data_IF_102776944632
#
_entry.id   IF_102776944632
#
_cell.length_a   1.000
_cell.length_b   1.000
_cell.length_c   1.000
_cell.angle_alpha   90.00
_cell.angle_beta   90.00
_cell.angle_gamma   90.00
#
_symmetry.space_group_name_H-M   'P 1'
#
loop_
_entity.id
_entity.type
_entity.pdbx_description
1 polymer ?
#
# COMPACT_ATOMS: atom_id res chain seq x y z
N UNK A 1 26.42 31.62 -11.83
CA UNK A 1 26.13 30.74 -12.09
C UNK A 1 24.80 30.61 -12.21
N UNK A 2 23.82 30.06 -13.56
CA UNK A 2 22.68 30.29 -13.73
C UNK A 2 21.36 28.90 -12.79
N UNK A 3 20.74 28.99 -12.75
CA UNK A 3 19.94 27.64 -12.49
C UNK A 3 20.05 27.07 -13.32
N UNK A 4 20.75 25.65 -13.03
CA UNK A 4 20.92 24.60 -13.15
C UNK A 4 19.30 23.55 -13.59
N UNK A 5 19.26 22.75 -14.55
CA UNK A 5 18.54 21.56 -15.46
C UNK A 5 17.09 21.47 -13.82
N UNK A 6 18.02 20.73 -13.28
CA UNK A 6 17.19 20.04 -11.89
C UNK A 6 16.43 21.51 -11.18
N UNK A 7 16.90 22.57 -10.98
CA UNK A 7 16.42 23.41 -10.43
C UNK A 7 15.36 24.11 -11.08
N UNK A 8 15.40 24.10 -12.43
CA UNK A 8 14.70 24.96 -13.22
C UNK A 8 13.45 24.02 -13.15
N UNK A 9 13.65 22.71 -13.09
CA UNK A 9 12.42 21.40 -13.37
C UNK A 9 11.89 21.57 -11.90
N UNK A 10 12.35 21.24 -10.61
CA UNK A 10 12.06 21.40 -9.65
C UNK A 10 11.31 22.96 -9.42
N UNK A 11 11.47 24.10 -9.97
CA UNK A 11 10.73 25.29 -9.63
C UNK A 11 9.65 25.33 -10.20
N UNK A 12 9.79 24.97 -11.84
CA UNK A 12 8.53 24.25 -12.59
C UNK A 12 7.66 23.54 -12.19
N UNK A 13 7.94 22.56 -11.48
CA UNK A 13 6.80 21.72 -10.84
C UNK A 13 6.27 21.95 -9.65
N UNK A 14 6.80 23.27 -9.13
CA UNK A 14 6.45 23.71 -7.68
C UNK A 14 5.46 24.69 -8.02
N UNK A 15 5.41 25.15 -9.40
CA UNK A 15 5.02 26.62 -9.76
C UNK A 15 3.35 25.84 -10.37
N UNK A 16 3.74 24.66 -10.53
CA UNK A 16 2.49 23.80 -11.28
C UNK A 16 1.63 23.14 -9.77
N UNK A 17 2.37 23.50 -9.27
CA UNK A 17 2.00 22.40 -7.92
C UNK A 17 1.82 21.45 -8.23
N UNK A 18 2.59 20.70 -8.95
CA UNK A 18 2.83 18.97 -8.84
C UNK A 18 4.13 18.51 -7.70
N UNK A 19 3.24 18.29 -6.94
CA UNK A 19 4.74 18.07 -5.55
C UNK A 19 5.36 16.84 -5.96
N UNK A 20 4.78 15.84 -7.00
CA UNK A 20 5.19 14.68 -6.96
C UNK A 20 6.55 14.68 -7.68
N UNK A 21 6.51 15.53 -9.40
CA UNK A 21 7.34 15.69 -9.75
C UNK A 21 8.71 16.75 -8.97
N UNK A 22 8.07 17.75 -7.98
CA UNK A 22 9.10 18.67 -7.40
C UNK A 22 9.82 17.72 -6.47
N UNK A 23 9.11 16.63 -5.69
CA UNK A 23 10.01 15.98 -4.86
C UNK A 23 10.63 15.18 -5.82
N UNK A 24 10.37 14.38 -7.30
CA UNK A 24 11.61 13.53 -8.27
C UNK A 24 12.94 14.67 -8.39
N UNK A 25 12.70 15.75 -8.54
CA UNK A 25 13.64 17.02 -9.33
C UNK A 25 14.77 17.44 -7.42
N UNK A 26 13.74 17.62 -6.72
CA UNK A 26 14.66 17.44 -5.48
C UNK A 26 15.61 17.11 -5.26
N UNK A 27 15.13 14.96 -5.52
CA UNK A 27 15.72 14.32 -5.09
C UNK A 27 16.98 13.96 -6.34
N UNK A 28 16.97 14.53 -7.66
CA UNK A 28 17.89 14.06 -8.89
C UNK A 28 18.50 15.39 -8.68
N UNK A 29 18.40 16.70 -8.26
CA UNK A 29 19.35 17.61 -7.51
C UNK A 29 20.22 17.46 -6.70
N UNK A 30 19.69 16.60 -5.42
CA UNK A 30 20.61 16.24 -4.18
C UNK A 30 21.46 15.17 -4.55
N UNK A 31 21.45 14.22 -5.72
CA UNK A 31 21.85 13.17 -6.48
C UNK A 31 23.33 13.78 -6.69
N UNK A 32 23.14 14.77 -7.64
CA UNK A 32 23.64 15.73 -8.71
C UNK A 32 24.96 16.45 -7.66
N UNK A 33 24.87 17.04 -6.37
CA UNK A 33 25.28 17.36 -5.74
C UNK A 33 26.78 16.45 -5.22
N UNK A 34 27.47 16.65 -5.63
CA UNK A 34 28.84 15.63 -4.81
C UNK A 34 29.57 16.33 -4.31
N UNK A 35 29.45 17.59 -3.76
CA UNK A 35 30.23 18.48 -3.28
C UNK A 35 30.72 18.36 -1.61
N UNK A 36 31.86 18.04 -0.99
CA UNK A 36 32.13 17.81 0.49
C UNK A 36 30.92 19.18 2.04
N UNK A 37 31.32 20.01 0.90
CA UNK A 37 30.41 20.94 1.74
C UNK A 37 29.29 20.80 2.04
N UNK A 38 28.45 20.37 1.07
CA UNK A 38 27.14 19.70 1.44
C UNK A 38 26.53 18.57 1.75
N UNK A 39 27.65 17.58 1.49
CA UNK A 39 27.01 16.45 2.03
C UNK A 39 26.62 15.80 3.34
N UNK A 40 26.53 16.47 4.06
CA UNK A 40 26.16 16.66 5.56
C UNK A 40 23.78 16.80 5.03
N UNK A 41 24.26 18.25 4.32
CA UNK A 41 23.06 18.25 4.01
C UNK A 41 21.84 17.72 2.73
N UNK A 42 23.05 16.98 1.66
CA UNK A 42 22.23 16.12 1.24
C UNK A 42 21.98 14.43 1.74
N UNK A 43 23.06 14.28 2.61
CA UNK A 43 22.77 13.07 3.13
C UNK A 43 21.34 13.66 4.14
N UNK A 44 20.88 14.57 4.79
CA UNK A 44 19.51 14.63 5.72
C UNK A 44 18.96 14.54 5.34
N UNK A 45 18.95 15.47 3.73
CA UNK A 45 17.50 15.70 3.31
C UNK A 45 17.14 14.86 1.93
N UNK A 46 18.07 13.95 1.13
CA UNK A 46 17.93 12.86 0.60
C UNK A 46 17.08 11.49 1.32
N UNK A 47 17.86 11.40 2.53
CA UNK A 47 16.90 10.86 3.98
C UNK A 47 15.41 11.02 4.07
N UNK A 48 14.96 12.24 3.91
CA UNK A 48 14.06 12.72 4.38
C UNK A 48 13.45 12.47 3.19
N UNK A 49 13.46 13.15 2.15
CA UNK A 49 13.11 12.59 1.04
C UNK A 49 12.52 11.57 0.27
N UNK A 50 13.28 10.30 0.94
CA UNK A 50 13.01 9.06 0.00
C UNK A 50 12.81 8.14 1.38
N UNK A 51 12.55 8.39 2.46
CA UNK A 51 12.09 7.60 3.70
C UNK A 51 10.52 7.74 3.28
N UNK A 52 10.21 6.44 3.79
CA UNK A 52 8.69 5.72 4.00
C UNK A 52 7.56 7.37 4.01
N UNK A 53 7.88 8.08 5.11
CA UNK A 53 7.25 9.50 4.90
C UNK A 53 7.33 10.42 4.14
N UNK A 54 8.08 10.91 3.40
CA UNK A 54 8.56 11.31 2.36
C UNK A 54 7.77 11.55 0.97
N UNK A 55 6.71 10.14 0.62
CA UNK A 55 5.71 10.19 -0.33
C UNK A 55 4.66 10.49 -0.13
N UNK A 56 4.44 11.14 1.43
CA UNK A 56 3.06 11.23 2.11
C UNK A 56 2.17 12.48 1.13
N UNK A 57 1.41 12.15 0.96
CA UNK A 57 0.19 13.18 0.33
C UNK A 57 -0.39 13.98 1.35
N UNK A 58 -0.64 15.38 1.41
CA UNK A 58 -0.98 15.93 2.34
C UNK A 58 -2.64 15.75 1.83
N UNK A 59 -3.22 15.81 3.39
CA UNK A 59 -5.00 14.99 3.45
C UNK A 59 -5.72 16.41 4.08
N UNK A 60 -6.52 16.54 3.09
CA UNK A 60 -7.60 17.31 4.36
C UNK A 60 -7.75 17.21 5.97
N UNK A 61 -7.55 18.15 6.63
CA UNK A 61 -7.19 17.55 8.21
C UNK A 61 -8.44 16.65 9.03
N UNK A 62 -9.94 16.72 8.37
CA UNK A 62 -10.60 15.54 8.62
C UNK A 62 -10.03 14.17 7.86
N UNK A 63 -9.23 13.81 7.22
CA UNK A 63 -8.86 12.58 6.63
C UNK A 63 -7.54 12.67 7.44
N UNK A 64 -6.91 12.71 7.50
CA UNK A 64 -5.44 12.74 8.55
C UNK A 64 -4.94 11.07 9.23
N UNK A 65 -6.55 11.48 9.95
CA UNK A 65 -6.18 10.27 11.26
C UNK A 65 -6.66 9.13 10.42
N UNK A 66 -7.29 8.76 9.57
CA UNK A 66 -7.93 7.58 8.66
C UNK A 66 -7.49 7.28 7.89
N UNK A 67 -7.11 8.18 6.77
CA UNK A 67 -6.43 7.90 5.57
C UNK A 67 -5.06 8.07 5.05
N UNK A 68 -4.28 7.27 4.68
CA UNK A 68 -2.77 7.38 4.53
C UNK A 68 -2.55 7.38 3.34
N UNK A 69 -2.26 8.68 2.36
CA UNK A 69 -2.07 8.75 0.65
C UNK A 69 -0.77 8.66 0.34
N UNK A 70 0.09 7.40 0.01
CA UNK A 70 1.84 7.73 -0.32
C UNK A 70 1.95 7.86 -1.87
N UNK A 71 2.92 8.33 -2.60
CA UNK A 71 3.16 8.38 -3.17
C UNK A 71 4.52 7.66 -3.21
N UNK A 72 3.86 5.87 -3.57
CA UNK A 72 5.04 5.03 -3.65
C UNK A 72 6.09 4.94 -4.39
N UNK A 73 6.31 5.79 -5.52
CA UNK A 73 7.40 5.86 -6.61
C UNK A 73 8.83 6.39 -6.03
N UNK A 74 8.23 7.14 -5.05
CA UNK A 74 10.24 7.42 -4.07
C UNK A 74 9.99 6.23 -3.04
N UNK A 75 9.37 5.69 -2.41
CA UNK A 75 9.48 4.78 -1.32
C UNK A 75 9.87 3.40 -1.81
N UNK A 76 8.80 3.01 -3.08
CA UNK A 76 9.15 1.29 -3.30
C UNK A 76 9.92 1.11 -3.97
N UNK A 77 11.01 0.18 -3.25
CA UNK A 77 11.56 -0.46 -4.42
C UNK A 77 11.41 -1.72 -5.07
N UNK A 78 11.44 -2.06 -6.44
CA UNK A 78 10.65 -2.85 -7.06
C UNK A 78 11.73 -4.08 -7.08
N UNK A 79 13.05 -3.72 -7.16
CA UNK A 79 14.49 -4.29 -6.93
C UNK A 79 14.69 -5.52 -5.70
N UNK A 80 13.82 -5.10 -4.60
CA UNK A 80 13.79 -5.49 -3.33
C UNK A 80 11.93 -6.12 -3.29
N UNK A 81 11.14 -6.19 -4.29
CA UNK A 81 10.16 -6.62 -4.01
C UNK A 81 10.02 -8.32 -4.70
N UNK A 82 10.17 -9.29 -3.86
CA UNK A 82 9.80 -10.44 -5.00
C UNK A 82 7.91 -10.70 -5.20
N UNK A 83 7.71 -11.03 -6.57
CA UNK A 83 6.44 -11.35 -6.78
C UNK A 83 6.68 -12.68 -7.20
N UNK A 84 5.48 -13.66 -6.71
CA UNK A 84 4.99 -15.05 -7.14
C UNK A 84 4.50 -14.86 -8.28
N UNK A 85 4.58 -15.74 -9.17
CA UNK A 85 3.78 -16.37 -10.61
C UNK A 85 2.39 -15.98 -10.31
N UNK A 86 1.42 -16.38 -8.64
CA UNK A 86 0.47 -16.40 -8.26
C UNK A 86 0.28 -14.56 -8.35
N UNK A 87 1.07 -13.91 -7.56
CA UNK A 87 0.57 -12.19 -7.41
C UNK A 87 0.95 -12.03 -8.81
N UNK A 88 1.60 -12.29 -10.07
CA UNK A 88 1.62 -11.57 -11.00
C UNK A 88 0.47 -12.00 -11.73
N UNK A 89 -0.46 -13.11 -11.79
CA UNK A 89 -1.61 -13.56 -12.15
C UNK A 89 -2.65 -12.00 -11.63
N UNK A 90 -2.33 -12.25 -10.37
CA UNK A 90 -3.85 -11.56 -9.83
C UNK A 90 -3.48 -9.47 -10.24
N UNK A 91 -1.77 -9.33 -10.45
CA UNK A 91 -1.35 -7.90 -10.90
C UNK A 91 -1.65 -7.70 -12.33
N UNK A 92 -1.59 -8.84 -13.23
CA UNK A 92 -2.62 -8.35 -14.92
C UNK A 92 -4.07 -8.59 -14.60
N UNK A 93 -4.67 -9.37 -13.97
CA UNK A 93 -6.10 -9.26 -13.89
C UNK A 93 -6.77 -7.76 -13.62
N UNK A 94 -5.82 -7.22 -12.41
CA UNK A 94 -6.57 -5.56 -11.53
C UNK A 94 -5.98 -4.51 -12.99
N UNK A 95 -4.44 -5.01 -13.78
CA UNK A 95 -4.06 -4.30 -15.01
C UNK A 95 -5.01 -3.90 -16.12
N UNK A 96 -5.58 -5.37 -16.59
CA UNK A 96 -6.21 -5.27 -17.57
C UNK A 96 -7.92 -4.72 -17.34
N UNK A 97 -8.33 -5.04 -15.84
CA UNK A 97 -9.54 -4.41 -15.92
C UNK A 97 -9.36 -2.93 -15.62
N UNK A 98 -8.56 -2.05 -15.36
CA UNK A 98 -8.50 -1.02 -14.88
C UNK A 98 -8.42 -0.08 -16.37
N UNK A 99 -7.25 -1.01 -17.58
CA UNK A 99 -7.71 -0.68 -18.75
C UNK A 99 -8.42 -0.36 -19.63
N UNK A 100 -10.06 -1.50 -19.55
CA UNK A 100 -10.76 -1.51 -19.59
C UNK A 100 -11.93 -0.64 -18.94
N UNK A 101 -12.03 -0.53 -18.17
CA UNK A 101 -13.00 0.23 -17.30
C UNK A 101 -13.94 1.07 -17.99
N UNK A 102 -12.90 2.44 -18.81
CA UNK A 102 -13.60 3.26 -19.93
C UNK A 102 -14.87 2.76 -20.46
N UNK A 103 -14.34 1.49 -21.07
CA UNK A 103 -15.00 0.44 -22.37
C UNK A 103 -16.41 0.51 -21.67
N UNK A 104 -16.18 -0.51 -20.47
CA UNK A 104 -17.35 -1.00 -20.03
C UNK A 104 -18.31 -0.13 -19.12
N UNK A 105 -17.53 1.01 -18.60
CA UNK A 105 -18.66 2.33 -18.16
C UNK A 105 -19.29 2.73 -20.14
N UNK A 106 -18.75 3.11 -21.13
CA UNK A 106 -19.58 3.47 -22.11
C UNK A 106 -20.52 2.04 -22.47
N UNK A 107 -20.25 0.87 -22.34
CA UNK A 107 -21.39 -0.14 -22.57
C UNK A 107 -22.53 -0.26 -21.57
N UNK A 108 -22.53 0.71 -20.32
CA UNK A 108 -23.14 0.60 -19.32
C UNK A 108 -23.08 -0.77 -18.90
N UNK A 109 -22.29 -1.22 -18.48
CA UNK A 109 -21.51 -2.76 -18.04
C UNK A 109 -21.76 -2.24 -16.63
N UNK A 110 -22.12 -3.25 -15.60
CA UNK A 110 -22.27 -2.67 -14.06
C UNK A 110 -20.80 -3.51 -13.30
N UNK A 111 -19.76 -2.62 -13.07
CA UNK A 111 -18.09 -3.44 -13.11
C UNK A 111 -17.28 -2.45 -11.80
N UNK A 112 -17.10 -2.88 -10.85
CA UNK A 112 -16.14 -2.63 -9.76
C UNK A 112 -15.16 -3.21 -10.29
N UNK A 113 -13.48 -2.66 -10.23
CA UNK A 113 -12.13 -2.92 -10.14
C UNK A 113 -11.78 -2.96 -8.44
N UNK A 114 -12.84 -3.99 -8.28
CA UNK A 114 -12.30 -4.74 -6.57
C UNK A 114 -12.02 -6.10 -6.70
N UNK A 115 -10.67 -6.07 -5.87
CA UNK A 115 -10.11 -7.15 -5.65
C UNK A 115 -9.64 -7.86 -4.16
N UNK A 116 -10.78 -8.43 -3.94
CA UNK A 116 -10.38 -9.03 -2.20
C UNK A 116 -8.96 -10.31 -2.20
N UNK A 117 -8.33 -9.93 -1.32
CA UNK A 117 -6.95 -10.17 -0.85
C UNK A 117 -7.20 -11.16 0.46
N UNK A 118 -6.92 -12.41 0.73
CA UNK A 118 -7.29 -12.83 1.85
C UNK A 118 -6.00 -14.30 2.64
N UNK A 119 -6.32 -14.67 3.22
CA UNK A 119 -5.39 -15.19 4.02
C UNK A 119 -4.53 -15.18 5.30
N UNK A 120 -3.35 -15.61 5.90
CA UNK A 120 -2.60 -15.23 6.95
C UNK A 120 -2.02 -14.18 7.11
N UNK A 121 -2.08 -13.32 8.68
CA UNK A 121 -1.29 -12.30 9.02
C UNK A 121 0.32 -12.40 8.58
N UNK A 122 1.00 -11.30 7.97
CA UNK A 122 2.25 -11.30 7.65
C UNK A 122 2.46 -11.67 5.79
N UNK A 123 1.57 -12.06 5.30
CA UNK A 123 1.79 -12.56 3.73
C UNK A 123 1.73 -11.35 2.89
N UNK A 124 2.18 -10.16 3.04
CA UNK A 124 2.44 -9.23 2.23
C UNK A 124 0.99 -8.73 1.41
N UNK A 125 0.14 -8.71 1.97
CA UNK A 125 -1.32 -8.10 1.37
C UNK A 125 -1.23 -6.68 1.16
N UNK A 126 -0.90 -5.91 2.32
CA UNK A 126 -0.09 -4.43 2.46
C UNK A 126 0.56 -3.83 1.24
N UNK A 127 2.00 -4.61 0.81
CA UNK A 127 3.42 -4.44 0.48
C UNK A 127 2.60 -4.90 -0.93
N UNK A 128 1.72 -6.06 -0.98
CA UNK A 128 1.19 -6.29 -2.86
C UNK A 128 0.08 -4.67 -3.21
N UNK A 129 -0.44 -4.48 -2.65
CA UNK A 129 -1.23 -3.24 -2.89
C UNK A 129 -0.18 -1.91 -3.17
N UNK A 130 0.60 -1.80 -2.35
CA UNK A 130 1.62 -0.86 -2.49
C UNK A 130 2.58 -1.57 -4.05
N UNK A 131 2.20 -2.43 -4.21
CA UNK A 131 3.07 -2.27 -5.74
C UNK A 131 2.61 -2.56 -6.71
N UNK A 132 1.10 -2.83 -6.49
CA UNK A 132 0.23 -2.62 -7.69
C UNK A 132 0.08 -1.05 -7.44
N UNK A 133 -0.16 -0.28 -6.73
CA UNK A 133 0.31 1.12 -6.88
C UNK A 133 1.21 1.52 -7.76
N UNK A 134 2.21 1.32 -7.24
CA UNK A 134 3.83 1.63 -8.39
C UNK A 134 3.66 1.23 -9.73
N UNK A 135 3.25 0.19 -9.90
CA UNK A 135 3.27 -0.56 -11.19
C UNK A 135 2.17 0.62 -11.88
N UNK A 136 1.27 0.78 -11.05
CA UNK A 136 0.27 1.52 -12.41
C UNK A 136 0.74 3.17 -12.13
N UNK A 137 1.38 3.61 -11.39
CA UNK A 137 1.93 4.82 -11.35
C UNK A 137 0.98 6.22 -10.75
N UNK A 138 0.52 5.37 -9.51
CA UNK A 138 -0.62 5.52 -9.11
C UNK A 138 -0.32 5.86 -7.39
N UNK A 139 -1.10 6.99 -6.65
CA UNK A 139 -0.74 7.18 -5.43
C UNK A 139 -1.53 5.74 -4.56
N UNK A 140 -0.77 5.38 -3.30
CA UNK A 140 -1.69 3.89 -2.72
C UNK A 140 -1.87 5.26 -1.38
N UNK A 141 -3.57 5.16 -1.44
CA UNK A 141 -4.13 5.72 -0.51
C UNK A 141 -4.47 4.64 0.57
N UNK A 142 -4.41 4.34 2.06
CA UNK A 142 -4.48 3.33 2.40
C UNK A 142 -5.82 3.92 3.60
N UNK A 143 -6.80 2.88 3.71
CA UNK A 143 -7.60 2.97 5.00
C UNK A 143 -7.91 1.77 5.64
N UNK A 144 -7.20 1.68 7.43
CA UNK A 144 -7.13 1.06 7.92
C UNK A 144 -8.10 0.94 9.06
N UNK A 145 -9.23 -0.06 8.99
CA UNK A 145 -10.42 0.22 9.62
C UNK A 145 -10.40 0.07 11.16
N UNK A 146 -9.39 -0.41 11.33
CA UNK A 146 -8.76 -0.50 13.17
C UNK A 146 -8.79 0.60 13.56
N UNK A 147 -7.97 1.51 13.27
CA UNK A 147 -8.00 2.68 13.36
C UNK A 147 -9.45 3.68 13.59
N UNK A 148 -9.95 3.27 12.29
CA UNK A 148 -11.99 4.06 12.07
C UNK A 148 -12.68 3.70 13.33
N UNK A 149 -12.58 2.77 13.54
CA UNK A 149 -13.44 2.19 14.82
C UNK A 149 -12.72 2.69 16.11
N UNK A 150 -11.59 3.20 16.61
CA UNK A 150 -11.30 3.75 17.73
C UNK A 150 -11.74 4.91 17.78
N UNK A 151 -11.79 5.83 16.44
CA UNK A 151 -12.44 7.02 16.68
C UNK A 151 -14.29 7.43 17.48
N UNK A 152 -14.58 8.01 17.93
CA UNK A 152 -15.56 8.43 18.85
C UNK A 152 -16.66 8.03 17.60
N UNK A 153 -17.50 7.39 18.65
CA UNK A 153 -19.06 6.81 18.16
C UNK A 153 -19.80 7.98 17.16
N UNK A 154 -20.28 7.29 15.96
CA UNK A 154 -21.07 8.72 15.46
C UNK A 154 -20.32 9.25 14.41
N UNK A 155 -18.78 9.38 14.60
CA UNK A 155 -17.81 10.05 13.22
C UNK A 155 -17.18 9.28 12.51
N UNK A 156 -17.10 7.59 12.81
CA UNK A 156 -16.91 6.11 11.86
C UNK A 156 -17.48 6.17 10.39
N UNK A 157 -18.67 6.60 10.31
CA UNK A 157 -19.76 6.52 9.32
C UNK A 157 -18.99 7.20 8.59
N UNK A 158 -19.06 8.67 8.49
CA UNK A 158 -18.96 10.31 8.05
C UNK A 158 -17.32 10.07 7.69
N UNK A 159 -16.09 8.85 8.27
CA UNK A 159 -14.77 9.20 7.95
C UNK A 159 -15.14 8.07 7.07
N UNK A 160 -15.52 7.30 6.86
CA UNK A 160 -15.56 6.40 5.73
C UNK A 160 -16.02 6.74 4.33
N UNK A 161 -17.20 7.66 4.32
CA UNK A 161 -18.21 8.68 3.53
C UNK A 161 -16.97 9.20 2.62
N UNK A 162 -16.51 10.08 3.72
CA UNK A 162 -14.92 10.87 3.64
C UNK A 162 -14.15 10.38 2.68
N UNK A 163 -13.28 9.03 3.34
CA UNK A 163 -12.58 8.85 2.81
C UNK A 163 -12.90 8.03 1.07
N UNK A 164 -13.99 7.65 0.74
CA UNK A 164 -14.48 7.09 -0.03
C UNK A 164 -14.18 8.24 -1.24
N UNK A 165 -14.99 9.12 -0.72
CA UNK A 165 -15.36 10.31 -1.92
C UNK A 165 -14.06 10.81 -2.04
N UNK A 166 -13.06 11.06 -1.26
CA UNK A 166 -11.95 11.41 -1.65
C UNK A 166 -10.85 10.81 -3.19
N UNK A 167 -11.40 9.28 -2.41
CA UNK A 167 -10.92 7.68 -3.56
C UNK A 167 -11.41 7.93 -4.90
N UNK A 168 -12.83 8.46 -5.12
CA UNK A 168 -13.59 8.73 -5.77
C UNK A 168 -13.17 10.00 -7.12
N UNK A 169 -12.84 11.41 -6.08
CA UNK A 169 -11.82 12.27 -6.84
C UNK A 169 -10.42 12.16 -7.17
N UNK A 170 -9.94 11.57 -6.33
CA UNK A 170 -7.86 11.34 -6.77
C UNK A 170 -8.00 10.14 -7.51
N UNK A 171 -7.49 9.98 -8.18
CA UNK A 171 -6.97 8.93 -8.93
C UNK A 171 -5.75 8.10 -8.03
N UNK A 172 -6.34 6.68 -7.47
CA UNK A 172 -5.44 5.99 -6.59
C UNK A 172 -5.47 4.79 -6.63
N UNK A 173 -4.57 4.00 -6.02
CA UNK A 173 -5.08 2.57 -5.31
C UNK A 173 -5.86 2.57 -4.03
N UNK A 174 -6.46 2.40 -3.92
CA UNK A 174 -7.36 2.47 -2.85
C UNK A 174 -7.60 1.26 -1.53
N UNK A 175 -6.40 1.17 -0.54
CA UNK A 175 -6.52 -0.19 0.03
C UNK A 175 -7.50 -0.08 0.97
N UNK A 176 -8.60 -0.87 1.53
CA UNK A 176 -8.93 -1.18 2.04
C UNK A 176 -8.63 -2.29 3.17
N UNK A 177 -7.58 -2.15 4.32
CA UNK A 177 -7.26 -3.10 4.97
C UNK A 177 -7.76 -3.43 6.66
N UNK A 178 -7.20 -4.93 6.94
CA UNK A 178 -8.26 -5.51 8.22
C UNK A 178 -10.38 -5.31 7.98
N UNK A 179 -10.85 -5.39 7.13
CA UNK A 179 -11.68 -5.26 6.58
C UNK A 179 -13.09 -5.97 7.64
N UNK A 180 -12.30 -7.16 7.93
CA UNK A 180 -12.74 -8.04 9.63
C UNK A 180 -13.49 -6.94 9.88
N UNK A 181 -12.27 -6.19 10.98
CA UNK A 181 -12.91 -5.27 11.91
C UNK A 181 -13.91 -4.78 11.61
N UNK A 182 -14.59 -4.10 10.93
CA UNK A 182 -15.93 -3.29 10.59
C UNK A 182 -17.01 -4.43 9.72
N UNK A 183 -16.45 -5.73 9.02
CA UNK A 183 -17.24 -6.31 8.25
C UNK A 183 -17.66 -7.29 8.54
N UNK A 184 -18.22 -7.96 10.07
CA UNK A 184 -18.32 -8.90 10.69
C UNK A 184 -19.85 -9.53 10.03
N UNK A 185 -19.96 -10.84 10.22
CA UNK A 185 -21.34 -11.29 10.40
C UNK A 185 -22.76 -10.78 11.21
N UNK A 186 -23.84 -10.54 10.50
CA UNK A 186 -24.44 -10.04 11.43
C UNK A 186 -25.33 -10.86 12.48
N UNK A 187 -25.42 -12.05 12.22
CA UNK A 187 -25.67 -12.92 13.24
C UNK A 187 -24.93 -13.80 14.29
N UNK A 188 -24.63 -12.28 14.70
CA UNK A 188 -23.82 -12.69 16.24
C UNK A 188 -24.19 -11.31 17.02
N UNK A 189 -24.76 -10.43 16.91
CA UNK A 189 -25.06 -9.30 17.09
C UNK A 189 -25.67 -9.18 18.46
N UNK A 190 -25.43 -9.13 20.02
CA UNK A 190 -26.44 -8.47 21.43
C UNK A 190 -26.19 -7.63 21.85
N UNK A 191 -24.68 -6.84 21.30
CA UNK A 191 -24.42 -5.70 22.51
C UNK A 191 -24.76 -4.59 21.72
N UNK A 192 -24.11 -3.05 22.48
CA UNK A 192 -24.48 -1.66 22.23
C UNK A 192 -23.61 -1.90 21.11
N UNK A 193 -22.43 -1.75 21.27
CA UNK A 193 -21.30 -1.87 19.93
C UNK A 193 -21.57 -2.68 19.15
N UNK A 194 -22.18 -3.77 19.02
CA UNK A 194 -22.18 -4.61 17.87
C UNK A 194 -23.65 -3.67 17.05
N UNK A 195 -24.23 -2.94 17.58
CA UNK A 195 -25.39 -2.25 16.89
C UNK A 195 -24.68 -1.09 15.77
N UNK A 196 -23.35 -0.27 16.67
CA UNK A 196 -22.86 0.57 15.96
C UNK A 196 -21.87 -0.27 14.56
N UNK A 197 -21.06 -1.26 14.74
CA UNK A 197 -20.16 -2.01 14.01
C UNK A 197 -21.27 -2.93 12.62
N UNK A 198 -22.18 -2.80 12.64
CA UNK A 198 -23.41 -3.19 11.93
C UNK A 198 -23.80 -1.76 10.99
N UNK A 199 -23.82 -0.40 11.68
CA UNK A 199 -23.83 0.58 11.25
C UNK A 199 -22.66 1.08 10.19
N UNK A 200 -21.94 0.57 10.85
CA UNK A 200 -20.47 0.93 10.04
C UNK A 200 -20.17 0.30 8.83
N UNK A 201 -20.83 -1.22 8.80
CA UNK A 201 -21.14 -1.76 7.92
C UNK A 201 -22.10 -1.39 6.92
N UNK A 202 -23.16 -1.42 6.99
CA UNK A 202 -24.07 -0.85 5.97
C UNK A 202 -23.70 0.56 5.32
N UNK A 203 -22.73 1.30 6.08
CA UNK A 203 -21.99 2.64 5.52
C UNK A 203 -20.55 2.61 4.30
N UNK A 204 -20.02 1.28 5.14
CA UNK A 204 -19.18 0.63 3.94
C UNK A 204 -19.47 -0.07 2.42
N UNK A 205 -20.68 -0.55 2.95
CA UNK A 205 -21.66 -1.00 1.72
C UNK A 205 -21.96 -0.02 0.69
N UNK A 206 -22.62 1.13 1.31
CA UNK A 206 -23.01 1.68 0.44
C UNK A 206 -22.41 3.29 0.14
N UNK A 207 -21.25 3.32 0.55
CA UNK A 207 -19.89 3.80 0.14
C UNK A 207 -19.38 3.13 -1.11
N UNK A 208 -19.22 1.75 -0.95
CA UNK A 208 -18.49 0.81 -1.61
C UNK A 208 -19.40 0.89 -3.00
N UNK A 209 -20.58 1.00 -2.94
CA UNK A 209 -21.59 0.63 -4.43
C UNK A 209 -21.59 2.47 -5.01
N UNK A 210 -21.63 3.38 -4.37
CA UNK A 210 -21.14 4.47 -4.66
C UNK A 210 -20.13 4.94 -5.65
N UNK A 211 -18.92 3.98 -5.03
CA UNK A 211 -17.48 4.60 -5.82
C UNK A 211 -17.61 4.39 -7.17
N UNK A 212 -16.73 5.40 -7.62
CA UNK A 212 -16.15 5.53 -9.03
C UNK A 212 -15.62 4.33 -9.69
N UNK A 213 -16.57 3.51 -10.90
CA UNK A 213 -16.19 1.96 -11.01
C UNK A 213 -14.55 2.07 -12.04
N UNK A 214 -13.59 3.53 -12.25
CA UNK A 214 -12.49 3.87 -12.38
C UNK A 214 -11.72 3.58 -11.34
N UNK A 215 -11.99 3.66 -10.22
CA UNK A 215 -11.01 3.41 -8.83
C UNK A 215 -11.00 2.10 -8.28
N UNK A 216 -9.11 1.77 -8.49
CA UNK A 216 -8.97 0.40 -8.32
C UNK A 216 -9.10 0.39 -6.78
N UNK A 217 -9.71 -0.90 -6.47
CA UNK A 217 -9.52 -1.37 -5.03
C UNK A 217 -9.37 -2.50 -4.54
N UNK A 218 -8.51 -2.48 -3.12
CA UNK A 218 -8.03 -3.61 -2.98
C UNK A 218 -8.48 -4.22 -1.45
N UNK A 219 -9.22 -4.78 -0.87
CA UNK A 219 -9.46 -5.21 -0.13
C UNK A 219 -8.86 -6.15 0.89
N UNK A 220 -8.24 -6.22 1.81
CA UNK A 220 -7.32 -7.34 2.80
C UNK A 220 -8.40 -7.56 4.10
N UNK A 221 -8.34 -9.00 4.36
CA UNK A 221 -8.53 -9.68 5.42
C UNK A 221 -7.69 -10.94 5.96
N UNK A 222 -7.29 -10.92 7.03
CA UNK A 222 -7.16 -12.12 7.55
C UNK A 222 -7.80 -13.10 8.02
N UNK A 223 -9.26 -12.92 7.77
CA UNK A 223 -10.39 -13.81 8.62
C UNK A 223 -11.53 -13.86 7.50
N UNK A 224 -11.22 -14.38 6.06
CA UNK A 224 -12.68 -14.53 5.30
C UNK A 224 -13.68 -15.29 6.05
N UNK A 225 -13.29 -15.84 6.75
CA UNK A 225 -14.40 -16.80 7.53
C UNK A 225 -15.97 -15.89 7.98
N UNK A 226 -15.02 -14.88 8.76
CA UNK A 226 -16.11 -14.06 9.26
C UNK A 226 -16.41 -12.54 8.49
N UNK A 227 -15.90 -12.63 7.47
CA UNK A 227 -15.81 -11.50 6.71
C UNK A 227 -18.25 -11.43 6.13
N UNK A 228 -18.53 -10.04 6.04
CA UNK A 228 -20.00 -10.03 5.68
C UNK A 228 -20.20 -10.85 3.92
N UNK A 229 -20.98 -11.70 3.85
CA UNK A 229 -21.02 -12.10 2.56
C UNK A 229 -21.25 -11.29 1.28
N UNK A 230 -22.51 -9.93 1.81
CA UNK A 230 -22.58 -9.24 0.87
C UNK A 230 -21.60 -8.13 0.81
N UNK A 231 -20.35 -8.11 1.76
CA UNK A 231 -19.26 -7.57 1.52
C UNK A 231 -18.08 -8.15 0.22
N UNK A 232 -18.23 -9.31 0.22
CA UNK A 232 -17.38 -10.33 -0.24
C UNK A 232 -18.13 -10.31 -1.56
N UNK A 233 -19.22 -10.36 -1.53
CA UNK A 233 -20.11 -10.52 -3.29
C UNK A 233 -19.39 -9.49 -4.24
N UNK A 234 -19.58 -8.31 -3.41
CA UNK A 234 -19.01 -7.00 -4.15
C UNK A 234 -17.65 -6.73 -4.65
N UNK A 235 -16.70 -7.92 -3.87
CA UNK A 235 -15.38 -7.82 -4.70
C UNK A 235 -15.65 -8.75 -5.67
N UNK A 236 -15.17 -8.21 -7.11
CA UNK A 236 -15.19 -8.80 -8.50
C UNK A 236 -13.66 -9.83 -8.49
N UNK A 237 -12.92 -10.02 -7.36
CA UNK A 237 -11.74 -11.07 -7.41
C UNK A 237 -11.58 -11.31 -6.34
N UNK A 238 -11.56 -12.42 -5.97
CA UNK A 238 -11.15 -12.75 -4.89
C UNK A 238 -9.76 -13.58 -5.15
N UNK A 239 -8.70 -13.38 -4.04
CA UNK A 239 -7.47 -14.19 -3.96
C UNK A 239 -7.33 -14.43 -2.78
N UNK A 240 -6.45 -15.97 -2.23
CA UNK A 240 -5.93 -16.20 -1.30
C UNK A 240 -4.23 -15.73 -1.73
N UNK A 241 -3.66 -15.32 -0.31
CA UNK A 241 -2.27 -14.62 0.15
C UNK A 241 -1.99 -15.93 0.58
N UNK A 242 -1.63 -17.39 0.10
CA UNK A 242 -0.46 -17.38 0.99
C UNK A 242 0.55 -17.84 1.62
N UNK A 243 1.08 -18.40 2.93
CA UNK A 243 2.89 -18.34 2.99
C UNK A 243 3.50 -18.25 1.69
N UNK A 244 5.03 -18.35 1.71
CA UNK A 244 5.90 -18.51 0.73
C UNK A 244 6.14 -20.09 0.90
N UNK A 245 6.25 -20.67 -0.15
CA UNK A 245 6.86 -22.05 0.20
C UNK A 245 8.30 -21.45 0.26
N UNK A 246 9.06 -22.94 0.41
CA UNK A 246 10.70 -22.46 0.76
C UNK A 246 11.31 -21.79 -0.22
N UNK A 247 10.90 -22.33 -1.38
CA UNK A 247 11.32 -21.90 -2.60
C UNK A 247 10.88 -20.51 -3.20
N UNK A 248 9.79 -19.81 -2.60
CA UNK A 248 9.78 -18.90 -3.31
C UNK A 248 10.22 -17.77 -1.96
N UNK A 249 10.51 -18.28 -0.51
CA UNK A 249 11.39 -17.46 0.08
C UNK A 249 13.18 -17.52 -0.16
N UNK A 250 13.26 -18.55 -0.44
CA UNK A 250 14.23 -18.35 -1.05
C UNK A 250 14.77 -17.25 -1.63
N UNK A 251 14.23 -17.19 -3.02
CA UNK A 251 13.85 -16.20 -4.24
C UNK A 251 14.01 -14.58 -3.69
N UNK A 252 12.80 -14.55 -2.34
CA UNK A 252 12.97 -13.14 -2.23
C UNK A 252 13.88 -12.55 -1.13
N UNK A 253 14.62 -14.07 -0.59
CA UNK A 253 15.72 -13.62 0.52
C UNK A 253 16.94 -13.14 -0.67
N UNK A 254 16.61 -13.54 -1.40
CA UNK A 254 17.96 -13.15 -2.85
C UNK A 254 17.99 -12.02 -3.50
N UNK A 255 16.51 -11.78 -3.16
CA UNK A 255 16.01 -9.69 -3.60
C UNK A 255 16.86 -9.13 -2.81
N UNK A 256 17.06 -9.47 -1.63
CA UNK A 256 17.45 -8.38 -0.71
C UNK A 256 19.15 -8.62 -0.37
N UNK A 257 19.91 -9.79 -0.46
CA UNK A 257 20.77 -10.09 -0.10
C UNK A 257 21.91 -11.22 -1.34
N UNK A 258 22.08 -10.17 -2.37
CA UNK A 258 22.85 -10.91 -3.08
C UNK A 258 24.18 -11.57 -3.06
N UNK A 259 24.81 -11.78 -1.98
CA UNK A 259 25.90 -12.19 -1.43
C UNK A 259 25.80 -13.12 -0.47
N UNK A 260 25.09 -13.46 0.36
CA UNK A 260 24.69 -14.29 1.98
C UNK A 260 24.24 -15.81 1.57
N UNK A 261 25.06 -16.46 2.37
CA UNK A 261 24.77 -18.14 1.82
C UNK A 261 23.55 -18.29 2.55
N UNK A 262 22.48 -18.79 1.76
CA UNK A 262 21.16 -18.61 2.01
C UNK A 262 19.83 -19.87 2.82
N UNK A 263 21.35 -20.91 2.75
CA UNK A 263 20.70 -22.23 2.99
C UNK A 263 20.57 -22.27 4.70
N UNK A 264 20.95 -21.53 5.29
CA UNK A 264 20.35 -21.36 6.53
C UNK A 264 19.45 -21.14 7.04
N UNK A 265 18.87 -19.69 6.39
CA UNK A 265 17.72 -18.93 6.62
C UNK A 265 16.21 -20.00 6.46
N UNK A 266 16.13 -20.58 5.31
CA UNK A 266 14.62 -21.36 4.99
C UNK A 266 14.89 -22.39 4.76
N UNK A 267 14.19 -23.00 6.16
CA UNK A 267 14.00 -24.34 6.15
C UNK A 267 12.60 -25.25 6.09
N UNK A 268 11.39 -23.83 6.04
CA UNK A 268 9.96 -24.02 6.17
C UNK A 268 9.11 -23.28 5.71
N UNK A 269 8.40 -23.37 5.20
CA UNK A 269 6.97 -22.27 4.50
C UNK A 269 7.15 -21.32 5.75
N UNK A 270 7.11 -20.08 5.05
CA UNK A 270 6.97 -18.94 6.66
C UNK A 270 6.64 -17.98 5.36
N UNK A 271 5.95 -17.15 6.36
CA UNK A 271 5.15 -15.67 6.06
C UNK A 271 6.48 -15.04 5.78
N UNK A 272 6.02 -13.70 4.85
CA UNK A 272 7.05 -12.75 4.74
C UNK A 272 7.86 -11.91 5.80
N UNK A 273 6.93 -11.69 6.82
CA UNK A 273 7.20 -10.95 8.00
C UNK A 273 8.29 -11.90 8.58
N UNK A 274 8.31 -12.70 8.97
CA UNK A 274 9.11 -13.99 9.50
C UNK A 274 10.53 -13.94 8.85
N UNK A 275 10.05 -14.07 7.79
CA UNK A 275 11.36 -14.27 6.52
C UNK A 275 12.26 -13.08 6.93
N UNK A 276 11.52 -11.89 7.13
CA UNK A 276 12.33 -10.29 6.87
C UNK A 276 12.97 -10.36 8.60
N UNK A 277 12.36 -11.32 9.21
CA UNK A 277 13.03 -10.73 10.97
C UNK A 277 14.05 -11.41 10.68
N UNK A 278 14.39 -12.59 10.06
CA UNK A 278 15.35 -13.69 10.07
C UNK A 278 16.54 -12.61 9.13
N UNK A 279 16.56 -12.21 8.22
CA UNK A 279 17.01 -12.10 7.25
C UNK A 279 18.04 -10.35 8.09
N UNK A 280 17.05 -9.56 8.61
CA UNK A 280 17.46 -8.35 9.32
C UNK A 280 18.27 -8.89 10.32
N UNK A 281 17.99 -10.42 11.16
CA UNK A 281 19.32 -10.70 12.06
C UNK A 281 20.71 -11.16 11.50
N UNK A 282 20.44 -11.71 10.21
CA UNK A 282 21.78 -11.74 10.09
C UNK A 282 22.32 -10.92 9.15
N UNK A 283 21.52 -9.87 8.95
CA UNK A 283 22.50 -8.22 8.47
C UNK A 283 22.92 -7.76 9.64
N UNK A 284 22.64 -7.97 10.71
CA UNK A 284 22.47 -7.32 11.81
C UNK A 284 24.27 -7.93 12.49
N UNK A 285 23.87 -9.19 12.63
CA UNK A 285 25.68 -10.40 13.34
C UNK A 285 26.40 -10.14 11.97
N UNK A 286 26.64 -9.79 10.74
CA UNK A 286 27.21 -9.42 10.04
C UNK A 286 28.00 -8.12 10.29
N UNK A 287 27.04 -7.40 10.51
CA UNK A 287 27.83 -5.63 10.81
C UNK A 287 28.39 -5.76 11.92
N UNK A 288 28.07 -6.49 12.89
CA UNK A 288 28.54 -6.31 14.32
C UNK A 288 30.32 -6.90 14.15
N UNK A 289 30.14 -7.99 13.21
CA UNK A 289 31.87 -9.06 12.90
C UNK A 289 32.58 -8.08 12.13
N UNK A 290 32.11 -7.48 11.21
CA UNK A 290 32.94 -6.62 10.54
C UNK A 290 33.24 -5.45 11.25
N UNK A 291 32.42 -4.59 11.92
CA UNK A 291 32.76 -3.32 13.37
C UNK A 291 33.89 -3.94 14.15
N UNK A 292 33.87 -4.94 14.68
CA UNK A 292 34.62 -6.11 15.80
C UNK A 292 36.18 -5.75 14.95
N UNK A 293 36.20 -6.12 13.81
CA UNK A 293 37.61 -6.55 12.25
C UNK A 293 38.12 -4.78 11.89
N UNK A 294 37.83 -3.94 12.61
CA UNK A 294 38.36 -2.71 11.88
C UNK A 294 39.01 -2.02 12.93
#
# INVERSE_FOLDING_TARGET
MGLGNYEQNLIKSIAENDIREARKWAVAALNADTTQKNKGFVTRYKNILTSEGAGMIELPGNLKDILVCEDVSLSFKENRYYVTERQEIIAKNIFRLAKVSGKLMELMIPYKNATLLYGPPGTGKTMFGKYIAYKMGLPFCYLNFSKVVDSYMGVTSRNIAQAFTYASTNPCVFMLDEVDTISCNRERTSSGADREIGRVTVTLMQEFDKLANDVVVIAATNRLDILDKAFVSRCSQKYEMPPFTVEESKQMVNKFLNDIEIDQIVQKNSDQRTIMADVIRLIADRLEVEDENS
#
